data_IF_949713675210
#
_entry.id   IF_949713675210
#
_cell.length_a   1.000
_cell.length_b   1.000
_cell.length_c   1.000
_cell.angle_alpha   90.00
_cell.angle_beta   90.00
_cell.angle_gamma   90.00
#
_symmetry.space_group_name_H-M   'P 1'
#
loop_
_entity.id
_entity.type
_entity.pdbx_description
1 polymer ?
#
# COMPACT_ATOMS: atom_id res chain seq x y z
N UNK A 1 41.40 10.40 -44.64
CA UNK A 1 41.31 9.50 -43.34
C UNK A 1 41.02 10.66 -42.00
N UNK A 2 40.87 10.19 -41.01
CA UNK A 2 40.01 11.20 -39.77
C UNK A 2 39.73 12.54 -39.88
N UNK A 3 38.23 12.29 -39.73
CA UNK A 3 37.14 13.77 -39.12
C UNK A 3 37.98 13.23 -37.44
N UNK A 4 38.30 14.74 -36.72
CA UNK A 4 37.54 14.81 -35.16
C UNK A 4 36.94 16.44 -34.82
N UNK A 5 35.58 16.10 -34.55
CA UNK A 5 34.81 17.44 -34.18
C UNK A 5 34.91 17.62 -33.37
N UNK A 6 34.76 19.17 -32.45
CA UNK A 6 33.72 19.26 -31.66
C UNK A 6 33.47 18.80 -29.87
N UNK A 7 34.95 19.29 -29.69
CA UNK A 7 34.24 19.06 -27.98
C UNK A 7 33.30 19.94 -27.71
N UNK A 8 32.00 19.29 -27.44
CA UNK A 8 31.27 20.61 -26.37
C UNK A 8 30.11 19.03 -25.68
N UNK A 9 30.40 18.26 -24.56
CA UNK A 9 29.44 17.58 -24.04
C UNK A 9 28.81 18.84 -23.40
N UNK A 10 27.43 18.83 -23.29
CA UNK A 10 26.82 19.44 -22.51
C UNK A 10 26.43 18.48 -21.84
N UNK A 11 26.58 18.44 -20.28
CA UNK A 11 26.39 18.10 -19.11
C UNK A 11 24.85 17.57 -19.44
N UNK A 12 23.75 16.59 -19.91
CA UNK A 12 22.37 16.70 -19.91
C UNK A 12 22.71 16.09 -18.31
N UNK A 13 21.73 17.62 -17.80
CA UNK A 13 21.04 17.16 -16.18
C UNK A 13 20.25 16.45 -16.55
N UNK A 14 20.69 14.87 -16.59
CA UNK A 14 19.38 14.46 -15.73
C UNK A 14 18.86 14.41 -14.63
N UNK A 15 17.40 16.05 -14.59
CA UNK A 15 16.74 15.30 -13.80
C UNK A 15 16.17 14.16 -13.38
N UNK A 16 17.06 13.49 -12.67
CA UNK A 16 15.94 12.75 -11.70
C UNK A 16 14.71 12.84 -11.02
N UNK A 17 13.92 13.45 -12.11
CA UNK A 17 12.43 13.05 -11.87
C UNK A 17 12.36 11.76 -11.23
N UNK A 18 12.58 11.62 -9.60
CA UNK A 18 11.43 10.72 -9.10
C UNK A 18 10.13 11.37 -8.79
N UNK A 19 9.11 10.96 -9.60
CA UNK A 19 7.95 11.90 -9.24
C UNK A 19 7.54 11.16 -8.36
N UNK A 20 7.74 12.05 -7.57
CA UNK A 20 7.31 12.68 -6.20
C UNK A 20 5.71 12.50 -6.20
N UNK A 21 4.78 10.90 -6.06
CA UNK A 21 3.21 11.19 -6.88
C UNK A 21 2.93 11.95 -5.48
N UNK A 22 2.48 13.08 -6.49
CA UNK A 22 2.40 14.24 -5.21
C UNK A 22 1.45 13.81 -4.49
N UNK A 23 0.95 14.47 -3.20
CA UNK A 23 0.57 14.66 -2.19
C UNK A 23 -1.50 14.68 -2.33
N UNK A 24 -1.16 15.52 -3.66
CA UNK A 24 -2.23 15.86 -4.68
C UNK A 24 -3.53 14.82 -5.50
N UNK A 25 -2.83 13.62 -4.68
CA UNK A 25 -3.38 12.46 -5.49
C UNK A 25 -4.75 12.18 -4.68
N UNK A 26 -4.79 12.69 -3.44
CA UNK A 26 -6.21 12.16 -2.66
C UNK A 26 -6.82 13.16 -1.75
N UNK A 27 -8.02 13.52 -1.30
CA UNK A 27 -8.68 14.67 -1.08
C UNK A 27 -8.47 15.00 0.68
N UNK A 28 -7.95 14.19 1.29
CA UNK A 28 -7.94 14.22 2.43
C UNK A 28 -6.18 13.88 2.73
N UNK A 29 -5.14 15.04 2.88
CA UNK A 29 -3.62 14.87 2.94
C UNK A 29 -3.70 14.47 3.93
N UNK A 30 -4.57 15.12 5.03
CA UNK A 30 -4.63 14.69 6.99
C UNK A 30 -4.35 13.33 7.42
N UNK A 31 -5.44 12.78 6.32
CA UNK A 31 -5.51 11.05 6.50
C UNK A 31 -4.30 10.37 6.14
N UNK A 32 -3.54 11.17 5.48
CA UNK A 32 -2.16 10.75 5.38
C UNK A 32 -1.11 11.32 5.90
N UNK A 33 -0.15 10.16 6.05
CA UNK A 33 1.35 11.77 6.79
C UNK A 33 2.17 12.18 5.02
N UNK A 34 2.47 13.04 5.65
CA UNK A 34 3.20 13.90 5.12
C UNK A 34 4.23 12.80 4.04
N UNK A 35 4.49 12.86 3.06
CA UNK A 35 5.28 11.41 2.30
C UNK A 35 5.01 10.80 1.51
N UNK A 36 3.80 10.13 2.11
CA UNK A 36 3.66 8.49 1.29
C UNK A 36 2.85 9.06 0.37
N UNK A 37 3.52 7.71 -0.60
CA UNK A 37 3.50 7.54 -2.24
C UNK A 37 2.07 6.73 -2.48
N UNK A 38 1.54 6.87 -3.57
CA UNK A 38 0.25 5.98 -3.78
C UNK A 38 0.60 4.68 -4.02
N UNK A 39 1.36 4.33 -4.22
CA UNK A 39 1.90 2.55 -3.83
C UNK A 39 1.40 2.24 -2.58
N UNK A 40 2.31 3.13 -1.45
CA UNK A 40 2.26 2.66 -0.17
C UNK A 40 0.42 3.28 0.83
N UNK A 41 -0.07 3.80 -0.02
CA UNK A 41 -1.76 4.45 0.37
C UNK A 41 -2.88 3.15 0.16
N UNK A 42 -2.51 2.85 -1.06
CA UNK A 42 -3.08 1.54 -2.11
C UNK A 42 -2.98 0.16 -0.83
N UNK A 43 -1.80 0.11 -0.35
CA UNK A 43 -1.09 -0.77 0.53
C UNK A 43 -2.17 -0.75 2.32
N UNK A 44 -1.84 0.62 2.44
CA UNK A 44 -2.61 1.08 3.74
C UNK A 44 -3.94 0.64 4.13
N UNK A 45 -4.72 1.26 2.63
CA UNK A 45 -5.94 0.69 2.15
C UNK A 45 -6.29 -0.65 1.97
N UNK A 46 -5.88 -1.82 1.76
CA UNK A 46 -5.89 -2.99 1.41
C UNK A 46 -5.90 -3.19 3.11
N UNK A 47 -4.78 -3.38 4.24
CA UNK A 47 -5.09 -3.66 5.64
C UNK A 47 -6.06 -3.03 6.17
N UNK A 48 -6.17 -2.35 6.13
CA UNK A 48 -7.32 -1.26 7.27
C UNK A 48 -8.37 -1.72 6.53
N UNK A 49 -9.48 -2.25 5.49
CA UNK A 49 -10.62 -2.36 4.43
C UNK A 49 -10.10 -3.78 4.28
N UNK A 50 -9.46 -4.65 5.10
CA UNK A 50 -9.34 -6.14 5.15
C UNK A 50 -10.62 -6.70 5.15
N UNK A 51 -11.40 -6.52 6.09
CA UNK A 51 -12.94 -7.04 6.40
C UNK A 51 -13.80 -6.25 5.86
N UNK A 52 -13.87 -5.31 4.83
CA UNK A 52 -14.81 -5.22 4.28
C UNK A 52 -14.84 -5.86 2.56
N UNK A 53 -16.12 -5.80 2.34
CA UNK A 53 -16.47 -6.69 1.04
C UNK A 53 -15.71 -5.94 -0.26
N UNK A 54 -14.84 -6.68 -1.08
CA UNK A 54 -13.90 -5.83 -2.51
C UNK A 54 -15.49 -4.55 -3.22
N UNK A 55 -16.45 -4.73 -3.30
CA UNK A 55 -17.14 -3.51 -3.60
C UNK A 55 -17.15 -2.56 -3.38
N UNK A 56 -17.36 -2.70 -1.23
CA UNK A 56 -17.54 -1.67 -0.13
C UNK A 56 -16.01 -1.06 -0.12
N UNK A 57 -14.95 -2.10 -0.23
CA UNK A 57 -13.33 -1.57 -0.29
C UNK A 57 -13.61 -0.55 -1.49
N UNK A 58 -13.86 -1.15 -3.15
CA UNK A 58 -13.66 -0.02 -3.70
C UNK A 58 -14.05 1.64 -4.17
N UNK A 59 -15.65 1.61 -3.27
CA UNK A 59 -15.90 2.59 -2.97
C UNK A 59 -15.81 3.38 -1.78
N UNK A 60 -15.26 2.93 -0.56
CA UNK A 60 -14.47 3.64 0.26
C UNK A 60 -12.96 3.88 -0.36
N UNK A 61 -12.24 3.44 -0.96
CA UNK A 61 -10.98 3.59 -1.29
C UNK A 61 -11.21 5.26 -2.45
N UNK A 62 -12.05 4.90 -3.42
CA UNK A 62 -12.16 5.67 -4.26
C UNK A 62 -12.99 6.99 -3.87
N UNK A 63 -13.60 7.44 -2.37
CA UNK A 63 -13.54 8.46 -1.64
C UNK A 63 -13.02 9.01 -1.23
N UNK A 64 -11.62 8.88 -1.64
CA UNK A 64 -10.45 9.41 -0.95
C UNK A 64 -9.66 9.64 -1.56
N UNK A 65 -9.94 9.54 -3.26
CA UNK A 65 -9.03 10.37 -4.13
C UNK A 65 -9.57 11.35 -5.05
N UNK A 66 -9.00 12.25 -4.99
CA UNK A 66 -8.71 13.79 -5.90
C UNK A 66 -10.20 13.61 -6.91
N UNK A 67 -10.52 14.15 -7.11
CA UNK A 67 -11.28 14.37 -8.50
C UNK A 67 -11.03 14.48 -9.65
N UNK A 68 -9.65 15.34 -9.79
CA UNK A 68 -9.12 15.13 -10.99
C UNK A 68 -8.10 13.96 -11.37
N UNK A 69 -7.84 13.16 -10.30
CA UNK A 69 -7.03 11.56 -10.76
C UNK A 69 -8.44 10.60 -11.04
N UNK A 70 -9.61 10.57 -10.29
CA UNK A 70 -10.74 9.92 -10.72
C UNK A 70 -11.31 10.37 -12.21
N UNK A 71 -11.06 11.62 -12.89
CA UNK A 71 -11.64 11.47 -13.93
C UNK A 71 -10.39 10.74 -14.76
N UNK A 72 -9.07 10.33 -14.58
CA UNK A 72 -8.25 9.94 -15.59
C UNK A 72 -8.19 8.19 -15.19
N UNK A 73 -9.77 7.84 -14.50
CA UNK A 73 -9.97 6.45 -14.88
C UNK A 73 -11.17 6.63 -16.12
N UNK A 74 -11.30 5.68 -17.17
CA UNK A 74 -11.71 6.08 -18.11
C UNK A 74 -13.35 5.06 -17.84
N UNK A 75 -13.06 3.79 -16.53
CA UNK A 75 -13.83 3.04 -16.08
C UNK A 75 -14.34 2.58 -14.36
N UNK A 76 -14.70 4.17 -13.76
CA UNK A 76 -14.56 3.99 -12.63
C UNK A 76 -15.84 3.49 -12.26
N UNK A 77 -16.89 3.64 -13.27
CA UNK A 77 -18.09 2.85 -12.83
C UNK A 77 -18.25 1.42 -12.71
N UNK A 78 -17.64 0.58 -13.90
CA UNK A 78 -17.31 -0.50 -14.09
C UNK A 78 -16.85 -0.80 -12.21
N UNK A 79 -15.75 -0.66 -11.91
CA UNK A 79 -15.35 -0.84 -10.87
C UNK A 79 -15.57 -0.88 -9.62
N UNK A 80 -17.13 0.10 -9.64
CA UNK A 80 -17.85 -0.25 -8.84
C UNK A 80 -19.26 -0.76 -8.72
N UNK A 81 -19.43 -1.47 -9.82
CA UNK A 81 -20.88 -2.01 -10.50
C UNK A 81 -19.89 -3.69 -10.63
N UNK A 82 -18.27 -3.98 -10.72
CA UNK A 82 -18.21 -5.29 -11.10
C UNK A 82 -17.59 -5.90 -9.67
N UNK A 83 -18.91 -6.28 -9.14
CA UNK A 83 -18.87 -7.76 -7.64
C UNK A 83 -17.62 -8.29 -7.47
N UNK A 84 -17.15 -8.76 -8.31
CA UNK A 84 -15.87 -9.47 -8.67
C UNK A 84 -14.18 -9.22 -8.82
N UNK A 85 -14.42 -8.75 -9.86
CA UNK A 85 -13.65 -8.51 -10.37
C UNK A 85 -13.25 -6.99 -10.33
N UNK A 86 -13.90 -5.90 -10.11
CA UNK A 86 -14.03 -4.45 -10.08
C UNK A 86 -12.57 -4.53 -8.89
N UNK A 87 -12.48 -4.80 -7.86
CA UNK A 87 -11.44 -4.97 -6.61
C UNK A 87 -10.14 -4.54 -7.57
N UNK A 88 -9.65 -5.82 -8.18
CA UNK A 88 -8.60 -6.03 -8.80
C UNK A 88 -8.04 -5.26 -9.98
N UNK A 89 -9.40 -4.95 -10.57
CA UNK A 89 -9.32 -4.23 -11.90
C UNK A 89 -8.83 -2.66 -11.66
N UNK A 90 -9.57 -1.80 -10.67
CA UNK A 90 -9.42 -0.56 -9.79
C UNK A 90 -7.92 -0.78 -9.26
N UNK A 91 -7.57 -1.77 -8.27
CA UNK A 91 -6.28 -1.96 -7.83
C UNK A 91 -5.31 -1.68 -9.22
N UNK A 92 -5.04 -2.53 -9.84
CA UNK A 92 -4.35 -2.68 -11.49
C UNK A 92 -4.40 -1.10 -11.92
N UNK A 93 -5.25 -0.38 -12.20
CA UNK A 93 -5.28 0.87 -13.30
C UNK A 93 -4.74 2.11 -12.14
N UNK A 94 -5.43 1.87 -10.76
CA UNK A 94 -4.76 2.64 -10.09
C UNK A 94 -3.07 2.87 -9.60
N UNK A 95 -2.61 1.58 -9.44
CA UNK A 95 -1.03 1.22 -9.63
C UNK A 95 -0.05 1.37 -10.66
N UNK A 96 -1.15 1.30 -12.03
CA UNK A 96 -0.31 2.05 -13.40
C UNK A 96 -0.31 3.16 -13.69
N UNK A 97 -1.35 4.12 -12.74
CA UNK A 97 -1.12 5.53 -12.44
C UNK A 97 -0.36 6.44 -11.79
N UNK A 98 -0.08 5.42 -10.83
CA UNK A 98 0.66 5.99 -10.00
C UNK A 98 2.23 5.03 -9.62
N UNK A 99 2.52 4.41 -10.42
CA UNK A 99 3.60 3.37 -10.47
C UNK A 99 4.46 3.47 -11.73
N UNK A 100 5.46 3.96 -11.93
CA UNK A 100 6.14 3.90 -13.03
C UNK A 100 6.51 2.22 -13.25
N UNK A 101 6.21 1.96 -14.71
CA UNK A 101 6.00 0.84 -15.14
C UNK A 101 7.06 -0.41 -14.72
N UNK A 102 7.75 0.02 -14.47
CA UNK A 102 9.59 -0.52 -13.66
C UNK A 102 9.34 -1.08 -12.20
N UNK A 103 9.09 -0.26 -11.85
CA UNK A 103 8.22 -0.10 -9.98
C UNK A 103 7.47 -1.39 -9.94
N UNK A 104 6.65 -1.89 -10.68
CA UNK A 104 5.23 -2.25 -10.32
C UNK A 104 5.70 -3.83 -10.10
N UNK A 105 6.10 -4.39 -11.29
CA UNK A 105 6.96 -5.84 -10.69
C UNK A 105 7.17 -5.95 -9.04
N UNK A 106 8.47 -4.81 -9.04
CA UNK A 106 9.03 -4.77 -7.69
C UNK A 106 7.87 -5.25 -6.34
N UNK A 107 7.05 -4.24 -6.74
CA UNK A 107 5.52 -4.15 -5.36
C UNK A 107 5.13 -5.41 -5.48
N UNK A 108 4.63 -5.72 -6.66
CA UNK A 108 3.73 -7.08 -6.63
C UNK A 108 4.91 -8.17 -6.15
N UNK A 109 5.86 -8.04 -6.16
CA UNK A 109 7.00 -9.25 -5.63
C UNK A 109 6.83 -9.01 -4.01
N UNK A 110 7.52 -7.31 -3.78
CA UNK A 110 7.39 -7.13 -2.32
C UNK A 110 5.99 -7.90 -1.72
N UNK A 111 5.10 -7.93 -2.27
CA UNK A 111 3.50 -7.77 -1.34
C UNK A 111 3.32 -9.16 -1.26
N UNK A 112 3.58 -9.77 -2.56
CA UNK A 112 3.70 -11.49 -2.38
C UNK A 112 4.55 -12.37 -1.54
N UNK A 113 5.94 -11.87 -1.08
CA UNK A 113 6.62 -11.61 0.34
C UNK A 113 5.77 -11.41 1.78
N UNK A 114 5.57 -10.38 1.69
CA UNK A 114 4.52 -9.64 2.97
C UNK A 114 3.27 -10.53 2.88
N UNK A 115 2.96 -11.01 2.36
CA UNK A 115 1.35 -11.46 2.56
C UNK A 115 1.69 -13.16 2.96
N UNK A 116 2.48 -13.94 2.13
CA UNK A 116 3.32 -14.93 2.49
C UNK A 116 4.02 -15.42 3.48
N UNK A 117 4.37 -14.37 3.70
CA UNK A 117 5.45 -14.33 5.30
C UNK A 117 4.74 -15.50 6.50
N UNK A 118 5.29 -16.32 7.02
CA UNK A 118 4.84 -16.88 7.95
C UNK A 118 5.67 -17.17 9.17
N UNK A 119 5.36 -17.32 10.45
CA UNK A 119 6.85 -17.55 11.63
C UNK A 119 7.00 -19.08 11.04
N UNK A 120 8.65 -19.33 10.90
CA UNK A 120 8.95 -20.89 11.20
C UNK A 120 8.43 -21.86 12.17
N UNK A 121 8.18 -22.78 12.73
CA UNK A 121 8.44 -23.45 13.22
C UNK A 121 8.99 -23.59 14.69
N UNK A 122 10.49 -23.17 14.31
CA UNK A 122 11.54 -23.20 15.59
C UNK A 122 11.98 -22.18 15.83
N UNK A 123 11.30 -20.97 14.80
CA UNK A 123 11.55 -19.33 15.45
C UNK A 123 10.86 -19.06 16.38
N UNK A 124 11.38 -18.11 17.80
CA UNK A 124 10.83 -17.58 18.71
C UNK A 124 9.78 -16.68 18.32
N UNK A 125 9.22 -16.41 19.42
CA UNK A 125 7.98 -15.15 18.77
C UNK A 125 8.39 -13.61 18.91
N UNK A 126 9.59 -14.06 19.93
CA UNK A 126 10.30 -12.46 19.20
C UNK A 126 11.05 -12.27 18.48
N UNK A 127 11.71 -13.08 17.61
CA UNK A 127 12.26 -13.52 16.85
C UNK A 127 11.87 -12.86 15.47
N UNK A 128 10.31 -13.74 15.33
CA UNK A 128 9.20 -13.27 13.95
C UNK A 128 8.75 -12.05 14.55
N UNK A 129 8.50 -11.32 15.44
CA UNK A 129 8.28 -10.10 15.72
C UNK A 129 9.36 -9.06 15.38
N UNK A 130 10.76 -8.98 14.97
CA UNK A 130 11.83 -8.57 14.17
C UNK A 130 11.56 -8.57 13.18
N UNK A 131 11.73 -9.99 12.63
CA UNK A 131 11.60 -10.38 11.08
C UNK A 131 10.90 -9.37 10.67
N UNK A 132 9.13 -9.17 11.09
CA UNK A 132 7.97 -8.88 10.74
C UNK A 132 8.19 -7.32 10.23
N UNK A 133 8.71 -6.71 11.91
CA UNK A 133 9.38 -5.08 11.87
C UNK A 133 10.49 -4.71 9.92
N UNK A 134 11.48 -6.06 10.69
CA UNK A 134 12.54 -5.91 9.65
C UNK A 134 11.73 -5.83 7.83
N UNK A 135 10.81 -6.60 7.83
CA UNK A 135 10.05 -7.07 6.36
C UNK A 135 9.10 -5.82 6.20
N UNK A 136 8.46 -5.17 6.50
CA UNK A 136 7.34 -4.59 6.52
C UNK A 136 8.38 -3.23 6.40
N UNK A 137 9.10 -2.38 6.97
CA UNK A 137 10.21 -1.52 6.68
C UNK A 137 10.84 -1.57 5.70
N UNK A 138 11.24 -2.82 4.96
CA UNK A 138 12.22 -3.14 3.52
C UNK A 138 10.89 -2.73 2.59
N UNK A 139 9.34 -3.17 2.77
CA UNK A 139 8.85 -2.74 1.78
C UNK A 139 8.26 -1.68 1.78
N UNK A 140 8.02 -0.94 2.91
CA UNK A 140 7.92 0.68 3.15
C UNK A 140 9.17 1.41 3.53
N UNK A 141 10.19 1.89 2.70
CA UNK A 141 11.08 2.44 3.48
C UNK A 141 10.89 4.13 4.21
N UNK A 142 10.10 4.61 2.98
CA UNK A 142 9.47 5.99 3.60
C UNK A 142 8.70 6.57 4.70
N UNK A 143 8.01 5.19 4.85
CA UNK A 143 7.23 5.36 5.96
C UNK A 143 7.47 4.75 7.53
N UNK A 144 9.19 4.37 7.64
CA UNK A 144 9.49 4.62 9.41
C UNK A 144 8.77 5.23 10.27
N UNK A 145 8.38 4.74 11.23
CA UNK A 145 7.83 5.14 12.36
C UNK A 145 5.89 5.97 12.18
N UNK A 146 5.82 5.42 11.24
CA UNK A 146 4.57 6.07 10.80
C UNK A 146 3.00 5.06 11.75
N UNK A 147 2.06 5.62 12.41
CA UNK A 147 1.27 4.69 12.66
C UNK A 147 0.55 3.72 12.33
N UNK A 148 0.46 3.91 10.62
CA UNK A 148 -0.27 3.15 9.52
C UNK A 148 0.72 1.57 9.35
N UNK A 149 1.95 2.38 9.78
CA UNK A 149 3.03 1.26 9.32
C UNK A 149 3.15 0.21 11.03
N UNK A 150 3.14 1.09 11.89
CA UNK A 150 2.71 -0.07 13.11
C UNK A 150 1.66 -0.96 13.10
N UNK A 151 0.29 -0.71 12.55
CA UNK A 151 -0.53 -1.50 12.32
C UNK A 151 -0.29 -2.45 11.12
N UNK A 152 0.04 -2.19 10.10
CA UNK A 152 0.69 -3.04 9.26
C UNK A 152 1.49 -4.05 9.96
N UNK A 153 2.76 -3.82 10.68
CA UNK A 153 3.28 -4.88 11.57
C UNK A 153 2.64 -5.42 12.40
N UNK A 154 1.77 -5.12 13.50
CA UNK A 154 0.88 -5.59 14.35
C UNK A 154 -0.11 -7.06 13.58
N UNK A 155 -0.74 -6.39 12.48
CA UNK A 155 -1.46 -7.29 11.61
C UNK A 155 -0.75 -8.55 11.06
N UNK A 156 0.27 -8.19 10.16
CA UNK A 156 1.60 -8.97 9.77
C UNK A 156 2.18 -10.28 10.93
N UNK A 157 2.39 -9.37 12.07
CA UNK A 157 2.87 -10.57 13.34
C UNK A 157 1.92 -11.49 12.88
N UNK A 158 0.86 -10.95 13.48
CA UNK A 158 -0.36 -12.11 14.20
C UNK A 158 -0.95 -13.15 12.66
N UNK A 159 -0.86 -12.28 11.90
CA UNK A 159 -1.33 -13.37 10.72
C UNK A 159 -0.21 -14.21 10.40
N UNK A 160 1.40 -14.03 10.65
CA UNK A 160 2.58 -14.80 10.14
C UNK A 160 2.62 -16.15 11.79
N UNK A 161 1.79 -16.03 12.50
CA UNK A 161 1.77 -16.80 13.30
C UNK A 161 1.77 -18.17 13.32
N UNK A 162 2.69 -18.98 13.66
CA UNK A 162 2.93 -20.66 13.04
C UNK A 162 1.94 -21.04 14.18
N UNK A 163 1.76 -21.21 15.41
CA UNK A 163 0.73 -21.75 16.44
C UNK A 163 -0.88 -20.65 15.78
N UNK A 164 -1.62 -21.49 15.22
CA UNK A 164 -2.69 -21.17 14.86
C UNK A 164 -3.93 -20.76 16.40
N UNK A 165 -3.62 -21.29 17.63
CA UNK A 165 -4.61 -21.36 18.19
C UNK A 165 -3.99 -19.47 18.94
N UNK A 166 -3.22 -19.52 19.47
CA UNK A 166 -2.38 -18.39 19.40
C UNK A 166 -2.78 -17.07 18.52
N UNK A 167 -2.78 -17.72 17.00
CA UNK A 167 -2.95 -16.42 15.88
C UNK A 167 -4.24 -16.13 16.27
N UNK A 168 -5.34 -17.27 16.32
CA UNK A 168 -7.13 -16.59 16.64
C UNK A 168 -7.11 -15.64 18.03
N UNK A 169 -6.38 -16.23 19.44
CA UNK A 169 -6.32 -15.41 20.27
C UNK A 169 -6.11 -14.09 20.26
N UNK A 170 -4.47 -13.65 19.13
CA UNK A 170 -4.44 -12.22 19.06
C UNK A 170 -5.23 -11.64 18.22
N UNK A 171 -5.56 -12.49 17.01
CA UNK A 171 -6.65 -11.66 16.14
C UNK A 171 -7.77 -11.23 16.95
N UNK A 172 -8.65 -12.32 17.89
CA UNK A 172 -9.92 -11.47 18.94
C UNK A 172 -9.38 -10.70 20.17
N UNK A 173 -7.71 -10.75 20.65
CA UNK A 173 -7.82 -9.00 21.35
C UNK A 173 -6.91 -7.93 20.49
N UNK A 174 -7.11 -7.87 19.07
CA UNK A 174 -6.99 -6.84 18.22
C UNK A 174 -8.06 -6.79 17.87
N UNK A 175 -9.08 -7.36 17.35
CA UNK A 175 -10.49 -6.98 17.13
C UNK A 175 -11.03 -6.16 18.37
N UNK A 176 -11.38 -6.60 19.39
CA UNK A 176 -11.63 -5.98 20.31
C UNK A 176 -10.88 -4.61 20.70
N UNK A 177 -10.16 -4.67 20.41
CA UNK A 177 -8.89 -2.77 19.97
C UNK A 177 -9.77 -2.20 19.28
N UNK A 178 -9.74 -2.34 18.01
CA UNK A 178 -10.68 -2.40 16.57
C UNK A 178 -12.29 -2.37 17.10
N UNK A 179 -12.36 -1.17 18.11
CA UNK A 179 -13.83 -1.19 17.81
C UNK A 179 -14.03 0.39 17.03
N UNK A 180 -13.35 -0.09 15.41
CA UNK A 180 -13.78 0.76 14.66
C UNK A 180 -15.28 0.98 14.58
N UNK A 181 -15.85 2.03 15.00
CA UNK A 181 -16.80 2.84 14.74
C UNK A 181 -16.79 3.34 13.26
N UNK A 182 -17.09 2.76 12.33
CA UNK A 182 -17.64 3.57 10.88
C UNK A 182 -18.36 4.56 11.27
N UNK A 183 -19.28 5.25 11.85
CA UNK A 183 -20.33 5.90 12.05
C UNK A 183 -19.59 7.20 12.68
N UNK A 184 -18.44 6.89 13.23
CA UNK A 184 -17.66 8.24 13.49
C UNK A 184 -16.58 8.54 13.17
N UNK A 185 -16.29 7.58 11.97
CA UNK A 185 -15.18 7.76 11.10
C UNK A 185 -15.49 8.64 10.04
N UNK A 186 -16.28 7.81 9.27
CA UNK A 186 -16.93 7.72 7.79
C UNK A 186 -18.36 8.71 7.84
N UNK A 187 -18.87 9.57 8.98
CA UNK A 187 -20.29 9.67 9.26
C UNK A 187 -21.08 9.04 7.95
N UNK A 188 -21.34 7.90 7.95
CA UNK A 188 -22.76 7.22 8.21
C UNK A 188 -23.72 7.37 9.00
#
# INVERSE_FOLDING_TARGET
MHVNNSNSNKKCCTEDRNPAINTNILKFPDVFRKGMDGKSWMTVMESFLKDFDKSEWVRVAVSYIENQILKQFANLESFLKDHENGFDQFKTAFLRLVVPQAALTQSISNWTKLNEYKQRQNQSIWDNGQSTINLVNSVFPNLEGSIDLDHIIKERFVEGLFNVRLREVARTKMHKRRVFKPDEFFGI
#
